data_IF_704535242276
#
_entry.id   IF_704535242276
#
_cell.length_a   1.000
_cell.length_b   1.000
_cell.length_c   1.000
_cell.angle_alpha   90.00
_cell.angle_beta   90.00
_cell.angle_gamma   90.00
#
_symmetry.space_group_name_H-M   'P 1'
#
loop_
_entity.id
_entity.type
_entity.pdbx_description
1 polymer ?
#
# COMPACT_ATOMS: atom_id res chain seq x y z
N UNK A 1 22.43 3.83 8.52
CA UNK A 1 21.77 5.45 8.14
C UNK A 1 21.53 5.77 6.74
N UNK A 2 20.86 5.73 6.22
CA UNK A 2 20.18 6.02 5.22
C UNK A 2 20.50 7.40 4.88
N UNK A 3 21.23 7.61 3.64
CA UNK A 3 21.54 8.94 3.09
C UNK A 3 20.21 9.60 2.83
N UNK A 4 20.35 10.94 3.01
CA UNK A 4 19.23 12.20 3.55
C UNK A 4 18.26 12.29 1.93
N UNK A 5 19.44 12.72 1.11
CA UNK A 5 18.81 12.37 -0.27
C UNK A 5 17.88 11.22 -0.85
N UNK A 6 18.34 10.22 -0.24
CA UNK A 6 17.65 9.05 -0.65
C UNK A 6 16.54 9.23 -0.32
N UNK A 7 16.50 9.03 1.48
CA UNK A 7 15.14 9.49 2.10
C UNK A 7 14.13 10.15 1.82
N UNK A 8 14.33 11.42 1.07
CA UNK A 8 13.69 12.38 0.49
C UNK A 8 13.12 11.84 -0.76
N UNK A 9 13.94 11.22 -1.69
CA UNK A 9 13.38 10.94 -2.78
C UNK A 9 12.26 9.74 -2.50
N UNK A 10 12.60 8.61 -1.78
CA UNK A 10 11.87 7.81 -0.96
C UNK A 10 10.64 8.08 -0.64
N UNK A 11 10.82 9.12 0.16
CA UNK A 11 9.78 9.60 1.14
C UNK A 11 8.09 10.08 -0.24
N UNK A 12 9.18 11.32 -1.16
CA UNK A 12 8.24 11.80 -2.58
C UNK A 12 7.61 10.74 -3.77
N UNK A 13 8.51 9.58 -3.30
CA UNK A 13 7.57 8.43 -4.42
C UNK A 13 6.59 8.03 -3.83
N UNK A 14 6.45 7.47 -2.21
CA UNK A 14 5.58 6.70 -1.40
C UNK A 14 4.31 8.02 -1.08
N UNK A 15 4.73 9.01 -0.93
CA UNK A 15 3.72 10.39 -0.77
C UNK A 15 2.70 10.02 -2.10
N UNK A 16 3.52 10.37 -3.35
CA UNK A 16 2.37 10.20 -4.34
C UNK A 16 1.64 9.27 -4.91
N UNK A 17 2.07 7.49 -4.80
CA UNK A 17 1.84 6.65 -5.05
C UNK A 17 0.44 6.62 -3.58
N UNK A 18 0.64 6.58 -2.40
CA UNK A 18 -0.48 7.07 -1.27
C UNK A 18 -1.55 8.20 -1.56
N UNK A 19 -0.98 9.01 -2.37
CA UNK A 19 -2.10 9.87 -2.94
C UNK A 19 -2.93 9.47 -4.24
N UNK A 20 -2.31 8.63 -5.42
CA UNK A 20 -2.85 8.11 -6.28
C UNK A 20 -3.41 7.03 -6.03
N UNK A 21 -3.68 5.82 -4.76
CA UNK A 21 -4.32 4.76 -4.32
C UNK A 21 -5.44 5.60 -3.19
N UNK A 22 -5.57 6.75 -2.45
CA UNK A 22 -6.47 7.56 -1.95
C UNK A 22 -7.39 7.86 -3.16
N UNK A 23 -6.90 8.93 -4.11
CA UNK A 23 -7.84 9.20 -5.11
C UNK A 23 -8.54 8.18 -5.74
N UNK A 24 -7.93 6.82 -5.87
CA UNK A 24 -8.39 5.35 -6.80
C UNK A 24 -9.91 5.01 -5.69
N UNK A 25 -9.51 5.08 -4.37
CA UNK A 25 -10.48 4.55 -3.72
C UNK A 25 -11.28 5.60 -3.26
N UNK A 26 -11.16 6.81 -3.28
CA UNK A 26 -12.45 7.54 -3.46
C UNK A 26 -13.24 7.75 -4.35
N UNK A 27 -12.84 7.77 -5.84
CA UNK A 27 -13.26 7.29 -6.81
C UNK A 27 -14.05 5.85 -7.10
N UNK A 28 -13.70 4.94 -6.05
CA UNK A 28 -14.42 3.53 -5.89
C UNK A 28 -15.59 3.53 -4.47
N UNK A 29 -15.52 5.11 -4.57
CA UNK A 29 -16.96 5.12 -3.64
C UNK A 29 -16.53 4.75 -1.81
N UNK A 30 -15.49 4.41 -1.61
CA UNK A 30 -14.39 4.95 -0.39
C UNK A 30 -14.73 5.97 0.47
N UNK A 31 -15.15 6.24 1.24
CA UNK A 31 -15.02 7.67 2.45
C UNK A 31 -14.20 8.01 2.30
N UNK A 32 -13.73 9.39 2.11
CA UNK A 32 -12.55 10.12 2.73
C UNK A 32 -11.52 9.75 3.77
N UNK A 33 -12.45 9.61 4.95
CA UNK A 33 -12.11 9.04 6.10
C UNK A 33 -11.49 7.64 6.40
N UNK A 34 -12.04 6.60 5.57
CA UNK A 34 -11.23 5.52 4.63
C UNK A 34 -10.13 5.92 3.96
N UNK A 35 -10.12 6.32 3.50
CA UNK A 35 -9.43 6.67 2.23
C UNK A 35 -7.83 7.11 3.05
N UNK A 36 -7.72 8.36 3.97
CA UNK A 36 -6.58 8.64 4.67
C UNK A 36 -6.05 7.65 5.44
N UNK A 37 -6.31 6.28 5.45
CA UNK A 37 -5.75 4.85 6.16
C UNK A 37 -5.03 4.93 5.47
N UNK A 38 -4.84 5.23 4.14
CA UNK A 38 -3.46 4.75 3.18
C UNK A 38 -2.32 5.65 3.62
N UNK A 39 -0.98 5.49 4.35
CA UNK A 39 0.09 6.06 4.62
C UNK A 39 1.25 5.42 3.99
N UNK A 40 2.06 7.29 3.44
CA UNK A 40 3.31 6.46 3.16
C UNK A 40 4.45 6.05 3.82
N UNK A 41 5.47 5.34 3.44
CA UNK A 41 6.48 4.88 4.32
C UNK A 41 7.40 4.68 3.78
N UNK A 42 8.32 4.71 4.58
CA UNK A 42 9.65 4.81 3.90
C UNK A 42 10.56 3.51 5.05
N UNK A 43 11.28 2.91 4.58
CA UNK A 43 11.99 1.63 5.20
C UNK A 43 12.99 2.57 5.66
N UNK A 44 13.80 1.52 6.79
CA UNK A 44 15.26 1.84 7.15
C UNK A 44 16.38 1.51 6.29
N UNK A 45 16.10 0.71 5.31
CA UNK A 45 16.89 1.00 4.01
C UNK A 45 16.28 1.80 2.75
N UNK A 46 15.70 2.62 2.87
CA UNK A 46 15.24 3.72 1.80
C UNK A 46 14.27 3.38 0.97
N UNK A 47 13.99 2.47 1.09
CA UNK A 47 12.72 1.82 -0.17
C UNK A 47 11.51 3.05 0.59
N UNK A 48 10.62 2.85 -0.63
CA UNK A 48 9.07 3.33 -1.03
C UNK A 48 7.98 2.47 -0.15
N UNK A 49 7.44 2.65 0.57
CA UNK A 49 6.10 1.77 0.86
C UNK A 49 4.66 2.66 1.19
N UNK A 50 3.62 1.78 0.84
CA UNK A 50 2.18 2.01 1.42
C UNK A 50 1.71 1.20 1.93
N UNK A 51 1.86 1.58 3.15
CA UNK A 51 0.63 0.75 4.21
C UNK A 51 -0.96 1.08 3.83
N UNK A 52 -1.38 0.30 3.83
CA UNK A 52 -2.94 0.16 3.81
C UNK A 52 -3.66 -0.09 5.17
N UNK A 53 -4.13 0.22 6.14
CA UNK A 53 -4.50 0.38 7.39
C UNK A 53 -6.09 -0.63 7.17
N UNK A 54 -6.61 -1.40 8.08
CA UNK A 54 -7.78 -1.93 8.23
C UNK A 54 -9.06 -0.92 7.99
N UNK A 55 -9.87 -1.50 6.78
CA UNK A 55 -11.25 -1.17 6.38
C UNK A 55 -12.50 -1.84 7.15
N UNK A 56 -13.34 -0.80 6.72
CA UNK A 56 -14.53 -1.53 7.50
C UNK A 56 -15.28 -2.84 6.66
N UNK A 57 -15.58 -3.46 6.74
CA UNK A 57 -16.19 -4.04 5.85
C UNK A 57 -17.21 -3.71 4.45
N UNK A 58 -17.76 -3.15 4.68
CA UNK A 58 -18.41 -1.89 3.91
C UNK A 58 -17.94 -1.18 2.59
N UNK A 59 -16.60 -1.17 3.39
CA UNK A 59 -15.99 -0.34 2.24
C UNK A 59 -15.11 -1.59 1.22
N UNK A 60 -14.75 -2.33 2.41
CA UNK A 60 -14.15 -3.23 1.20
C UNK A 60 -14.99 -4.16 0.46
N UNK A 61 -16.26 -4.41 0.74
CA UNK A 61 -17.15 -4.95 -0.80
C UNK A 61 -17.30 -3.58 -1.39
N UNK A 62 -17.59 -2.65 -1.23
CA UNK A 62 -17.37 -1.35 -2.41
C UNK A 62 -15.89 -1.19 -2.80
N UNK A 63 -14.92 -1.59 -2.44
CA UNK A 63 -13.48 -1.82 -3.20
C UNK A 63 -13.59 -3.35 -3.98
N UNK A 64 -14.10 -4.25 -4.23
CA UNK A 64 -14.53 -5.49 -4.70
C UNK A 64 -15.46 -5.41 -5.35
N UNK A 65 -16.27 -4.54 -5.54
CA UNK A 65 -17.16 -3.95 -6.46
C UNK A 65 -16.83 -3.09 -7.82
N UNK A 66 -16.07 -2.26 -7.20
CA UNK A 66 -15.29 -1.44 -7.89
C UNK A 66 -14.32 -1.73 -8.87
N UNK A 67 -13.91 -2.94 -8.62
CA UNK A 67 -12.63 -3.52 -8.91
C UNK A 67 -13.56 -4.69 -10.22
N UNK A 68 -12.76 -4.51 -11.63
CA UNK A 68 -13.28 -5.68 -12.63
C UNK A 68 -12.49 -6.93 -11.99
N UNK A 69 -13.49 -7.71 -11.44
CA UNK A 69 -13.20 -8.96 -10.81
C UNK A 69 -12.41 -9.87 -12.14
N UNK A 70 -11.68 -9.66 -12.83
CA UNK A 70 -10.71 -11.07 -12.67
C UNK A 70 -10.06 -11.21 -11.93
N UNK A 71 -10.52 -12.57 -11.59
CA UNK A 71 -10.32 -12.61 -9.86
C UNK A 71 -8.42 -13.64 -10.54
N UNK A 72 -7.98 -12.81 -10.74
CA UNK A 72 -6.71 -13.59 -10.13
C UNK A 72 -6.49 -14.22 -8.71
N UNK A 73 -6.89 -15.74 -8.89
CA UNK A 73 -6.61 -16.39 -7.94
C UNK A 73 -4.99 -16.65 -8.14
N UNK A 74 -4.36 -16.02 -7.41
CA UNK A 74 -2.79 -16.07 -7.02
C UNK A 74 -2.97 -17.86 -6.43
N UNK A 75 -2.19 -18.47 -7.65
CA UNK A 75 -1.85 -19.45 -7.65
C UNK A 75 -0.49 -18.99 -6.36
N UNK A 76 -0.48 -18.97 -5.81
CA UNK A 76 1.10 -18.23 -4.78
C UNK A 76 1.11 -19.90 -3.83
N UNK A 77 1.17 -20.74 -4.29
CA UNK A 77 2.50 -21.96 -4.17
C UNK A 77 3.51 -21.49 -4.59
N UNK A 78 4.59 -20.90 -3.29
CA UNK A 78 5.83 -19.97 -2.94
C UNK A 78 5.43 -18.27 -2.99
N UNK A 79 5.37 -18.34 -1.77
CA UNK A 79 5.51 -17.10 -1.30
C UNK A 79 7.24 -16.49 -1.29
N UNK A 80 7.72 -15.40 -1.32
CA UNK A 80 8.86 -15.22 -0.92
C UNK A 80 8.98 -15.25 0.33
N UNK A 81 9.31 -16.76 0.18
CA UNK A 81 10.64 -17.08 1.99
C UNK A 81 11.83 -15.92 2.31
N UNK A 82 11.26 -14.74 2.84
CA UNK A 82 12.63 -14.03 3.24
C UNK A 82 13.29 -15.00 3.69
N UNK A 83 14.83 -14.64 3.59
CA UNK A 83 15.54 -15.34 4.41
C UNK A 83 15.67 -14.56 5.98
N UNK A 84 15.70 -16.19 7.03
CA UNK A 84 15.82 -15.65 8.25
C UNK A 84 16.89 -14.81 8.67
N UNK A 85 17.62 -14.64 8.13
CA UNK A 85 19.00 -13.46 8.03
C UNK A 85 18.27 -11.95 8.23
N UNK A 86 17.01 -11.85 7.89
CA UNK A 86 16.50 -10.66 7.85
C UNK A 86 16.11 -9.94 9.37
N UNK A 87 15.97 -10.68 10.18
CA UNK A 87 15.62 -10.40 11.81
C UNK A 87 16.98 -10.97 12.72
N UNK A 88 18.39 -11.41 12.52
CA UNK A 88 19.13 -11.11 12.98
C UNK A 88 20.04 -10.13 13.35
#
# INVERSE_FOLDING_TARGET
>A
MIPMAQYKSARAEAEHTAALLRAALIRAGIPGNDAVRVCALVSGKGRAYVEVGTFPLSSVVKLLNALPLALVTDDHEDGPTLPAEAFG
#
